data_IF_052818192615
#
_entry.id   IF_052818192615
#
_cell.length_a   1.000
_cell.length_b   1.000
_cell.length_c   1.000
_cell.angle_alpha   90.00
_cell.angle_beta   90.00
_cell.angle_gamma   90.00
#
_symmetry.space_group_name_H-M   'P 1'
#
loop_
_entity.id
_entity.type
_entity.pdbx_description
1 polymer ?
#
# COMPACT_ATOMS: atom_id res chain seq x y z
N UNK A 1 -23.47 5.45 41.37
CA UNK A 1 -22.50 4.92 40.55
C UNK A 1 -22.43 6.29 39.82
N UNK A 2 -21.11 7.19 40.40
CA UNK A 2 -20.57 8.54 39.48
C UNK A 2 -19.89 7.74 38.56
N UNK A 3 -20.01 8.13 36.83
CA UNK A 3 -19.29 8.04 35.95
C UNK A 3 -19.38 9.44 35.47
N UNK A 4 -17.82 9.53 36.16
CA UNK A 4 -16.77 10.66 35.67
C UNK A 4 -16.26 10.52 34.36
N UNK A 5 -17.18 11.08 33.69
CA UNK A 5 -16.58 11.45 31.98
C UNK A 5 -15.10 11.84 32.51
N UNK A 6 -13.81 11.49 32.09
CA UNK A 6 -13.18 12.24 32.18
C UNK A 6 -12.62 13.44 31.50
N UNK A 7 -13.11 14.17 31.20
CA UNK A 7 -12.29 15.72 30.41
C UNK A 7 -11.31 15.16 29.34
N UNK A 8 -10.79 14.45 28.65
CA UNK A 8 -10.32 14.51 27.67
C UNK A 8 -9.88 16.06 27.20
N UNK A 9 -9.02 16.20 28.03
CA UNK A 9 -7.95 17.47 27.69
C UNK A 9 -6.98 17.06 27.07
N UNK A 10 -6.82 17.51 25.18
CA UNK A 10 -6.16 17.10 24.22
C UNK A 10 -5.65 18.75 23.76
N UNK A 11 -5.48 19.73 24.02
CA UNK A 11 -4.44 20.14 24.09
C UNK A 11 -2.94 20.52 23.27
N UNK A 12 -2.41 20.99 22.30
CA UNK A 12 -1.00 20.53 22.05
C UNK A 12 -0.46 19.55 21.85
N UNK A 13 -1.63 18.55 21.24
CA UNK A 13 -1.32 17.16 21.36
C UNK A 13 -1.19 16.90 20.07
N UNK A 14 0.01 16.65 19.43
CA UNK A 14 0.20 16.86 17.56
C UNK A 14 0.27 15.43 17.38
N UNK A 15 0.61 14.43 18.26
CA UNK A 15 0.83 12.72 17.65
C UNK A 15 -1.06 11.79 18.01
N UNK A 16 -1.34 11.14 16.92
CA UNK A 16 -2.30 10.27 16.62
C UNK A 16 -2.45 9.05 18.05
N UNK A 17 -3.14 9.00 18.50
CA UNK A 17 -3.12 7.67 18.83
C UNK A 17 -3.69 6.20 18.12
N UNK A 18 -2.71 5.43 17.80
CA UNK A 18 -2.71 4.67 17.07
C UNK A 18 -2.36 3.32 17.42
N UNK A 19 -3.02 2.37 16.87
CA UNK A 19 -2.80 0.98 17.25
C UNK A 19 -2.96 0.50 19.07
N UNK A 20 -2.19 -0.05 19.46
CA UNK A 20 -2.27 -0.64 20.99
C UNK A 20 -1.72 -0.06 22.16
N UNK A 21 -0.49 0.88 21.54
CA UNK A 21 -0.01 1.32 22.15
C UNK A 21 1.53 2.36 21.71
N UNK A 22 2.08 2.98 22.37
CA UNK A 22 3.07 3.85 22.05
C UNK A 22 4.00 3.34 21.26
N UNK A 23 4.51 1.83 21.16
CA UNK A 23 5.25 1.10 20.07
C UNK A 23 4.68 0.35 19.03
N UNK A 24 3.61 0.13 19.52
CA UNK A 24 2.65 -0.39 18.35
C UNK A 24 2.31 0.26 17.53
N UNK A 25 2.06 1.88 17.76
CA UNK A 25 2.13 2.51 16.62
C UNK A 25 3.04 3.19 15.51
N UNK A 26 4.45 3.01 16.55
CA UNK A 26 5.83 3.45 15.64
C UNK A 26 6.06 2.14 14.62
N UNK A 27 6.04 0.91 15.55
CA UNK A 27 6.09 -0.16 14.73
C UNK A 27 4.78 -0.03 13.14
N UNK A 28 3.76 0.02 13.44
CA UNK A 28 2.76 0.09 12.66
C UNK A 28 3.12 1.41 11.46
N UNK A 29 3.68 2.70 11.74
CA UNK A 29 4.51 3.73 11.06
C UNK A 29 5.30 3.20 10.02
N UNK A 30 6.18 2.39 10.54
CA UNK A 30 7.60 2.13 10.01
C UNK A 30 6.88 0.86 9.01
N UNK A 31 6.06 0.36 9.05
CA UNK A 31 6.08 -1.06 7.90
C UNK A 31 5.28 -0.08 7.03
N UNK A 32 4.07 1.00 7.24
CA UNK A 32 3.62 1.95 6.25
C UNK A 32 5.00 2.39 5.32
N UNK A 33 5.69 3.67 6.41
CA UNK A 33 6.98 3.84 5.39
C UNK A 33 7.99 2.80 4.82
N UNK A 34 8.19 1.77 5.36
CA UNK A 34 8.88 0.87 4.44
C UNK A 34 7.89 0.44 3.25
N UNK A 35 6.96 -0.11 3.39
CA UNK A 35 6.24 -0.03 2.26
C UNK A 35 5.64 1.21 1.31
N UNK A 36 5.81 2.18 1.39
CA UNK A 36 5.69 3.04 0.74
C UNK A 36 7.08 3.55 0.06
N UNK A 37 8.13 3.23 0.29
CA UNK A 37 9.99 3.16 0.08
C UNK A 37 9.56 1.96 -1.60
N UNK A 38 9.19 0.64 -1.00
CA UNK A 38 9.12 -0.47 -1.59
C UNK A 38 8.03 -0.30 -2.62
N UNK A 39 6.77 0.53 -2.56
CA UNK A 39 6.08 0.46 -3.54
C UNK A 39 5.77 2.00 -4.49
N UNK A 40 6.24 2.79 -4.04
CA UNK A 40 6.34 4.22 -4.29
C UNK A 40 5.16 4.48 -3.96
N UNK A 41 4.45 3.76 -3.61
CA UNK A 41 2.64 4.37 -3.70
C UNK A 41 1.83 3.05 -3.07
N UNK A 42 0.81 3.56 -1.90
CA UNK A 42 0.49 2.83 -0.90
C UNK A 42 -1.05 3.59 -0.01
N UNK A 43 -2.01 2.80 -0.40
CA UNK A 43 -3.43 2.81 -0.08
C UNK A 43 -3.13 2.69 1.28
N UNK A 44 -4.21 3.41 2.39
CA UNK A 44 -3.72 3.88 4.01
C UNK A 44 -4.97 4.62 4.11
N UNK A 45 -5.61 4.19 5.62
CA UNK A 45 -6.32 5.45 6.40
C UNK A 45 -5.97 6.71 6.29
N UNK A 46 -6.92 8.20 6.17
CA UNK A 46 -6.60 9.31 5.80
C UNK A 46 -5.34 9.34 7.35
N UNK A 47 -6.02 8.72 8.55
CA UNK A 47 -5.26 9.35 10.20
C UNK A 47 -4.03 8.53 10.04
N UNK A 48 -3.49 7.52 9.21
CA UNK A 48 -2.44 6.72 9.24
C UNK A 48 -1.65 7.41 8.33
N UNK A 49 -2.18 7.84 6.75
CA UNK A 49 -1.31 8.16 5.51
C UNK A 49 -0.61 9.64 5.83
N UNK A 50 -2.06 10.22 6.92
CA UNK A 50 -0.79 11.84 7.39
C UNK A 50 -0.10 11.59 8.40
N UNK A 51 -0.41 10.99 9.15
CA UNK A 51 0.66 10.84 10.16
C UNK A 51 2.16 10.16 9.85
N UNK A 52 2.07 9.01 8.81
CA UNK A 52 3.48 8.58 8.54
C UNK A 52 3.79 9.60 6.90
N UNK A 53 3.31 10.56 6.46
CA UNK A 53 3.40 11.42 5.87
C UNK A 53 4.97 12.57 6.31
N UNK A 54 4.85 12.82 7.66
CA UNK A 54 5.73 13.74 8.29
C UNK A 54 6.90 12.80 8.45
N UNK A 55 6.88 11.36 8.87
CA UNK A 55 7.80 10.82 8.94
C UNK A 55 8.78 10.39 7.57
N UNK A 56 8.06 10.17 6.75
CA UNK A 56 8.53 10.31 5.48
C UNK A 56 9.30 10.83 4.68
N UNK A 57 8.83 12.43 4.87
CA UNK A 57 9.78 13.06 4.16
C UNK A 57 10.20 13.59 5.24
N UNK A 58 11.05 13.21 6.29
CA UNK A 58 12.11 13.41 7.21
C UNK A 58 13.15 12.58 6.65
N UNK A 59 12.50 11.09 6.65
CA UNK A 59 13.47 10.14 6.39
C UNK A 59 13.81 10.45 4.57
N UNK A 60 13.38 11.30 3.67
CA UNK A 60 13.95 12.05 2.53
C UNK A 60 14.99 12.81 2.99
N UNK A 61 14.91 13.90 4.09
CA UNK A 61 15.78 14.60 4.23
C UNK A 61 17.22 13.92 5.00
N UNK A 62 17.21 13.31 5.68
CA UNK A 62 18.08 11.88 6.05
C UNK A 62 18.73 11.25 4.57
N UNK A 63 17.63 11.17 3.80
CA UNK A 63 18.38 10.23 2.28
C UNK A 63 19.35 11.55 1.59
N UNK A 64 19.24 12.67 1.37
CA UNK A 64 20.06 13.58 1.31
C UNK A 64 21.29 14.18 1.70
N UNK A 65 21.65 13.43 3.18
CA UNK A 65 23.04 13.94 3.73
C UNK A 65 23.62 12.51 3.51
N UNK A 66 23.41 11.98 2.38
CA UNK A 66 24.45 10.37 1.63
C UNK A 66 24.49 9.90 2.46
N UNK A 67 25.04 8.48 2.28
CA UNK A 67 25.50 7.11 3.05
C UNK A 67 26.42 7.28 3.78
N UNK A 68 27.73 8.48 4.01
CA UNK A 68 28.64 8.65 4.60
C UNK A 68 28.23 9.17 6.24
N UNK A 69 27.18 9.51 6.08
CA UNK A 69 26.87 10.14 7.35
C UNK A 69 25.83 9.12 8.44
N UNK A 70 26.13 8.79 9.14
CA UNK A 70 26.21 7.68 10.11
C UNK A 70 24.96 7.60 10.74
N UNK A 71 24.14 8.95 11.29
CA UNK A 71 23.40 9.43 12.12
C UNK A 71 22.12 9.08 10.74
N UNK A 72 22.43 9.17 9.91
CA UNK A 72 21.61 8.84 8.61
C UNK A 72 21.10 7.64 8.29
N UNK A 73 22.53 7.09 7.81
CA UNK A 73 22.43 5.47 8.24
C UNK A 73 21.50 4.61 9.10
N UNK A 74 22.02 5.22 10.31
CA UNK A 74 20.87 4.65 11.66
C UNK A 74 19.59 5.08 11.28
N UNK A 75 19.19 6.02 10.98
CA UNK A 75 17.78 6.62 11.01
C UNK A 75 17.01 5.40 9.70
N UNK A 76 18.09 5.14 8.73
CA UNK A 76 17.71 4.34 7.93
C UNK A 76 17.11 2.86 8.08
N UNK A 77 18.22 2.22 8.86
CA UNK A 77 18.15 0.89 9.35
C UNK A 77 16.73 1.03 10.14
N UNK A 78 16.68 1.61 10.96
CA UNK A 78 15.44 1.90 11.78
C UNK A 78 14.57 1.88 11.28
N UNK A 79 13.94 2.98 10.32
CA UNK A 79 12.69 2.76 9.78
C UNK A 79 12.22 2.17 8.72
N UNK A 80 13.29 1.52 7.82
CA UNK A 80 13.34 0.69 6.76
C UNK A 80 13.42 -0.83 6.95
N UNK A 81 12.62 -1.68 7.50
CA UNK A 81 12.62 -2.95 7.91
C UNK A 81 12.16 -3.80 7.14
N UNK A 82 13.20 -4.48 6.89
CA UNK A 82 13.55 -5.76 5.59
C UNK A 82 12.36 -7.06 5.98
N UNK A 83 11.54 -7.02 5.94
CA UNK A 83 10.31 -8.02 5.51
C UNK A 83 9.58 -8.02 4.87
N UNK A 84 9.60 -8.68 3.78
CA UNK A 84 9.07 -8.86 2.50
C UNK A 84 7.55 -9.45 2.77
N UNK A 85 6.58 -9.21 3.04
CA UNK A 85 5.53 -9.37 2.72
C UNK A 85 4.48 -9.30 1.49
N UNK A 86 3.67 -9.86 1.26
CA UNK A 86 3.54 -10.21 -0.46
C UNK A 86 2.14 -9.17 -0.33
N UNK A 87 2.08 -8.27 -1.62
CA UNK A 87 1.36 -7.05 -1.88
C UNK A 87 0.43 -7.22 -3.37
N UNK A 88 -0.45 -7.05 -3.38
CA UNK A 88 -1.94 -6.54 -4.87
C UNK A 88 -1.11 -5.08 -4.64
N UNK A 89 -1.49 -5.12 -6.59
CA UNK A 89 -1.85 -3.37 -6.79
C UNK A 89 -2.86 -3.44 -7.75
N UNK A 90 -3.15 -2.55 -7.48
CA UNK A 90 -4.71 -1.26 -7.67
C UNK A 90 -3.93 -0.20 -9.09
N UNK A 91 -4.40 0.37 -9.77
CA UNK A 91 -4.38 1.15 -10.88
C UNK A 91 -5.49 1.59 -11.17
N UNK A 92 -5.33 3.30 -11.21
CA UNK A 92 -6.33 4.62 -11.82
C UNK A 92 -6.54 4.26 -13.56
N UNK A 93 -7.42 3.82 -13.98
CA UNK A 93 -7.24 3.71 -15.80
C UNK A 93 -6.62 5.47 -16.38
N UNK A 94 -5.74 5.06 -16.93
CA UNK A 94 -5.11 6.15 -17.86
C UNK A 94 -3.71 6.85 -17.39
N UNK A 95 -3.33 6.43 -15.79
CA UNK A 95 -2.45 6.87 -14.85
C UNK A 95 -1.22 7.29 -16.00
N UNK A 96 -0.28 7.98 -16.14
CA UNK A 96 1.07 8.20 -16.95
C UNK A 96 2.07 7.35 -16.26
N UNK A 97 2.09 6.28 -15.31
CA UNK A 97 2.96 5.58 -15.09
C UNK A 97 2.97 4.42 -16.22
N UNK A 98 4.00 3.63 -16.28
CA UNK A 98 3.90 2.62 -17.45
C UNK A 98 3.26 1.71 -16.82
N UNK A 99 2.70 1.06 -17.93
CA UNK A 99 1.31 -0.05 -17.30
C UNK A 99 1.84 -1.38 -16.74
N UNK A 100 1.13 -1.70 -15.76
CA UNK A 100 1.72 -2.92 -15.21
C UNK A 100 1.66 -4.32 -15.65
N UNK A 101 2.80 -5.26 -15.54
CA UNK A 101 2.67 -6.74 -16.25
C UNK A 101 1.08 -7.40 -15.58
N UNK A 102 -0.14 -7.55 -16.61
CA UNK A 102 -1.01 -8.06 -15.80
C UNK A 102 -0.92 -9.53 -16.06
N UNK A 103 -1.39 -10.71 -15.78
CA UNK A 103 -1.42 -12.02 -16.05
C UNK A 103 -2.35 -11.75 -17.69
N UNK A 104 -1.56 -12.19 -18.15
CA UNK A 104 -1.72 -12.30 -20.17
C UNK A 104 -3.09 -12.99 -19.66
N UNK A 105 -3.90 -12.94 -20.36
CA UNK A 105 -5.77 -14.43 -20.20
C UNK A 105 -4.87 -14.97 -21.52
N UNK A 106 -5.36 -16.51 -21.58
CA UNK A 106 -4.90 -17.57 -22.67
C UNK A 106 -5.29 -16.75 -23.67
N UNK A 107 -4.66 -16.74 -24.81
CA UNK A 107 -5.25 -16.72 -25.98
C UNK A 107 -5.82 -16.99 -26.69
N UNK A 108 -7.05 -16.50 -27.28
CA UNK A 108 -7.98 -17.29 -28.12
C UNK A 108 -7.90 -18.41 -28.84
N UNK A 109 -6.80 -18.39 -29.20
CA UNK A 109 -6.19 -19.50 -30.28
C UNK A 109 -5.79 -20.99 -29.65
N UNK A 110 -6.01 -20.69 -27.93
CA UNK A 110 -5.79 -21.94 -27.54
C UNK A 110 -6.87 -23.26 -27.87
N UNK A 111 -6.81 -24.82 -28.15
CA UNK A 111 -7.55 -25.58 -28.72
C UNK A 111 -9.04 -25.28 -27.31
N UNK A 112 -9.27 -24.94 -26.00
CA UNK A 112 -10.17 -25.09 -25.03
C UNK A 112 -10.62 -23.61 -25.83
N UNK A 113 -10.53 -22.56 -25.79
CA UNK A 113 -10.93 -21.66 -26.01
C UNK A 113 -11.74 -21.48 -27.46
N UNK A 114 -10.84 -22.39 -28.88
CA UNK A 114 -11.63 -22.63 -29.63
C UNK A 114 -13.10 -23.76 -29.85
N UNK A 115 -13.04 -24.55 -28.97
CA UNK A 115 -13.71 -25.24 -28.72
C UNK A 115 -14.94 -24.96 -28.29
N UNK A 116 -14.76 -23.96 -26.94
CA UNK A 116 -15.93 -23.04 -26.91
C UNK A 116 -16.50 -22.34 -27.40
N UNK A 117 -15.67 -21.79 -28.11
CA UNK A 117 -15.89 -20.63 -29.09
C UNK A 117 -17.07 -21.58 -30.61
N UNK A 118 -16.98 -22.97 -30.49
CA UNK A 118 -17.35 -23.33 -31.50
C UNK A 118 -18.57 -23.79 -30.98
N UNK A 119 -18.66 -24.31 -29.82
CA UNK A 119 -19.99 -24.58 -29.13
C UNK A 119 -21.26 -23.26 -28.80
N UNK A 120 -20.36 -22.26 -28.74
CA UNK A 120 -21.51 -20.80 -28.15
C UNK A 120 -21.91 -20.43 -29.94
N UNK A 121 -21.10 -20.82 -30.96
CA UNK A 121 -21.95 -20.63 -32.52
C UNK A 121 -23.06 -21.46 -32.77
N UNK A 122 -22.74 -22.93 -32.24
CA UNK A 122 -23.89 -23.54 -32.37
C UNK A 122 -24.95 -23.55 -31.37
N UNK A 123 -24.97 -23.23 -30.41
CA UNK A 123 -26.03 -22.55 -29.55
C UNK A 123 -26.77 -21.86 -30.35
N UNK A 124 -26.24 -20.39 -30.65
CA UNK A 124 -26.97 -19.22 -31.19
C UNK A 124 -27.27 -19.35 -32.82
N UNK A 125 -27.38 -21.13 -33.30
CA UNK A 125 -27.36 -21.33 -34.62
C UNK A 125 -28.53 -22.04 -34.21
N UNK A 126 -28.80 -22.52 -33.28
CA UNK A 126 -29.65 -23.38 -33.06
C UNK A 126 -30.82 -22.67 -32.25
N UNK A 127 -30.78 -21.53 -31.91
CA UNK A 127 -31.54 -20.45 -31.42
C UNK A 127 -32.47 -19.51 -32.41
N UNK A 128 -31.52 -19.11 -33.59
CA UNK A 128 -32.36 -18.39 -34.73
C UNK A 128 -32.83 -19.21 -36.26
N UNK A 129 -32.90 -20.83 -35.41
CA UNK A 129 -33.78 -21.78 -36.55
C UNK A 129 -34.96 -22.09 -35.53
#
# INVERSE_FOLDING_TARGET
>A
MRLSVPVAISHGRVHRRLGLGPRSRLDLLRNLVTALVRHERIEAPWARADEMRGYAEKLIDYAKLGDTNERAMRMADFWLTVSIVFMAVIELKGNPLPPLIRPHRDTEKTLLNQLLKGYREDLQQATKG
#
